data_IF_722200908336
#
_entry.id   IF_722200908336
#
_cell.length_a   1.000
_cell.length_b   1.000
_cell.length_c   1.000
_cell.angle_alpha   90.00
_cell.angle_beta   90.00
_cell.angle_gamma   90.00
#
_symmetry.space_group_name_H-M   'P 1'
#
loop_
_entity.id
_entity.type
_entity.pdbx_description
1 polymer ?
#
# COMPACT_ATOMS: atom_id res chain seq x y z
N UNK A 1 -8.46 -31.23 -22.21
CA UNK A 1 -9.24 -30.44 -22.55
C UNK A 1 -9.36 -29.50 -21.61
N UNK A 2 -9.59 -28.52 -21.65
CA UNK A 2 -9.53 -27.09 -20.67
C UNK A 2 -10.85 -27.06 -19.59
N UNK A 3 -10.71 -26.91 -18.73
CA UNK A 3 -11.58 -26.76 -17.65
C UNK A 3 -12.42 -25.18 -17.79
N UNK A 4 -13.53 -25.07 -18.47
CA UNK A 4 -14.53 -24.10 -18.71
C UNK A 4 -13.98 -23.27 -17.42
N UNK A 5 -13.96 -23.92 -16.35
CA UNK A 5 -13.35 -22.42 -14.75
C UNK A 5 -11.79 -22.21 -15.21
N UNK A 6 -10.98 -22.62 -16.04
CA UNK A 6 -9.69 -22.08 -15.82
C UNK A 6 -9.70 -21.07 -16.80
N UNK A 7 -10.54 -21.35 -17.51
CA UNK A 7 -10.51 -19.58 -18.36
C UNK A 7 -11.02 -17.92 -17.46
N UNK A 8 -11.78 -18.91 -17.03
CA UNK A 8 -11.95 -17.11 -15.60
C UNK A 8 -11.31 -17.47 -14.56
N UNK A 9 -10.47 -18.37 -14.17
CA UNK A 9 -9.15 -18.18 -13.42
C UNK A 9 -8.46 -17.03 -13.64
N UNK A 10 -8.02 -16.23 -12.93
CA UNK A 10 -6.90 -15.25 -12.84
C UNK A 10 -6.22 -15.55 -11.91
N UNK A 11 -5.04 -16.16 -12.41
CA UNK A 11 -3.98 -16.63 -11.19
C UNK A 11 -3.64 -15.32 -10.69
N UNK A 12 -3.76 -15.48 -9.13
CA UNK A 12 -3.31 -14.21 -8.56
C UNK A 12 -2.01 -14.23 -8.23
N UNK A 13 -1.32 -13.12 -8.08
CA UNK A 13 0.22 -12.43 -7.72
C UNK A 13 -0.02 -12.61 -6.56
N UNK A 14 1.66 -12.79 -6.12
CA UNK A 14 2.27 -13.42 -5.36
C UNK A 14 3.15 -11.88 -5.15
N UNK A 15 2.61 -11.09 -3.76
CA UNK A 15 3.64 -9.87 -3.30
C UNK A 15 4.49 -10.53 -1.91
N UNK A 16 5.63 -10.66 -2.11
CA UNK A 16 6.15 -10.56 -0.82
C UNK A 16 6.22 -8.98 0.26
N UNK A 17 5.82 -9.45 1.33
CA UNK A 17 5.72 -8.19 2.88
C UNK A 17 6.00 -8.35 3.83
N UNK A 18 6.05 -7.27 4.47
CA UNK A 18 5.84 -6.93 6.05
C UNK A 18 5.06 -6.34 6.52
N UNK A 19 3.81 -6.69 6.94
CA UNK A 19 2.87 -6.14 7.81
C UNK A 19 3.20 -5.36 8.95
N UNK A 20 3.35 -4.17 9.44
CA UNK A 20 3.60 -3.83 10.91
C UNK A 20 1.94 -3.59 11.45
N UNK A 21 1.64 -4.33 13.02
CA UNK A 21 0.72 -4.17 13.46
C UNK A 21 0.76 -3.10 14.38
N UNK A 22 -0.49 -2.84 14.83
CA UNK A 22 -0.60 -1.91 16.11
C UNK A 22 -0.10 -2.33 17.16
N UNK A 23 -0.04 -3.86 18.21
CA UNK A 23 0.45 -4.53 18.90
C UNK A 23 2.19 -4.65 18.96
N UNK A 24 2.88 -3.78 17.33
CA UNK A 24 4.04 -3.42 17.76
C UNK A 24 4.22 -4.87 16.94
N UNK A 25 4.13 -6.03 16.75
CA UNK A 25 4.37 -6.60 15.64
C UNK A 25 4.45 -6.79 14.49
N UNK A 26 5.42 -7.63 13.68
CA UNK A 26 5.83 -7.35 12.41
C UNK A 26 5.70 -8.73 11.90
N UNK A 27 5.23 -9.15 11.06
CA UNK A 27 4.67 -10.16 10.68
C UNK A 27 5.09 -10.49 8.66
N UNK A 28 6.18 -11.18 8.48
CA UNK A 28 6.31 -10.98 6.83
C UNK A 28 5.59 -12.24 6.63
N UNK A 29 5.66 -11.90 5.08
CA UNK A 29 4.59 -12.96 4.52
C UNK A 29 4.21 -12.83 2.80
N UNK A 30 3.17 -13.51 2.18
CA UNK A 30 3.13 -12.84 1.42
C UNK A 30 1.55 -12.48 0.94
N UNK A 31 1.40 -11.51 0.27
CA UNK A 31 -0.05 -11.38 -0.15
C UNK A 31 -0.20 -11.77 -1.40
N UNK A 32 -1.25 -12.47 -1.78
CA UNK A 32 -1.87 -12.94 -3.02
C UNK A 32 -3.16 -11.87 -3.84
N UNK A 33 -2.40 -11.42 -4.58
CA UNK A 33 -3.45 -9.85 -5.52
C UNK A 33 -3.72 -10.22 -6.36
N UNK A 34 -4.91 -9.91 -7.00
CA UNK A 34 -5.40 -10.00 -8.46
C UNK A 34 -4.98 -8.83 -9.07
N UNK A 35 -4.57 -9.56 -10.21
CA UNK A 35 -3.77 -7.98 -10.94
C UNK A 35 -5.13 -7.48 -11.73
N UNK A 36 -5.49 -6.30 -11.75
CA UNK A 36 -5.91 -5.29 -12.37
C UNK A 36 -5.74 -5.32 -13.80
N UNK A 37 -6.55 -5.29 -14.85
CA UNK A 37 -6.50 -5.61 -16.29
C UNK A 37 -5.85 -3.82 -16.31
N UNK A 38 -6.04 -2.68 -15.94
CA UNK A 38 -4.88 -1.16 -15.95
C UNK A 38 -3.84 -1.25 -14.79
N UNK A 39 -3.29 -1.88 -14.40
CA UNK A 39 -2.39 -2.11 -13.38
C UNK A 39 -1.29 -1.30 -14.24
N UNK A 40 -0.93 -0.46 -13.62
CA UNK A 40 0.67 0.36 -13.46
C UNK A 40 1.68 -0.87 -12.65
N UNK A 41 1.57 -1.33 -11.73
CA UNK A 41 2.47 -2.19 -11.24
C UNK A 41 1.87 -2.99 -9.86
N UNK A 42 2.57 -4.16 -9.48
CA UNK A 42 1.99 -5.25 -8.46
C UNK A 42 1.23 -4.64 -7.18
N UNK A 43 2.26 -3.62 -6.94
CA UNK A 43 1.97 -2.34 -5.34
C UNK A 43 0.72 -1.67 -6.09
N UNK A 44 0.26 -1.10 -7.06
CA UNK A 44 -0.99 -0.65 -6.95
C UNK A 44 -2.15 -2.08 -6.71
N UNK A 45 -2.03 -3.18 -7.88
CA UNK A 45 -3.14 -4.05 -7.48
C UNK A 45 -2.80 -4.57 -5.80
N UNK A 46 -2.19 -4.46 -5.29
CA UNK A 46 -2.51 -4.49 -3.68
C UNK A 46 -2.87 -3.65 -3.02
N UNK A 47 -2.45 -1.93 -3.46
CA UNK A 47 -3.68 -1.30 -2.80
C UNK A 47 -4.99 -1.06 -3.42
N UNK A 48 -5.40 -1.40 -4.31
CA UNK A 48 -6.48 -1.46 -4.37
C UNK A 48 -7.25 -3.08 -3.68
N UNK A 49 -6.53 -3.83 -3.69
CA UNK A 49 -7.05 -5.20 -3.06
C UNK A 49 -7.26 -4.62 -1.42
N UNK A 50 -6.32 -3.84 -0.70
CA UNK A 50 -6.34 -3.58 0.65
C UNK A 50 -7.30 -2.35 0.57
N UNK A 51 -7.91 -1.74 -0.23
CA UNK A 51 -9.34 -0.38 -0.14
C UNK A 51 -9.74 -1.35 -0.58
N UNK A 52 -10.40 -2.38 -0.84
CA UNK A 52 -12.04 -3.33 -0.92
C UNK A 52 -12.65 -3.26 0.24
N UNK A 53 -13.93 -3.62 0.44
CA UNK A 53 -14.72 -3.09 1.93
C UNK A 53 -14.62 -4.45 2.84
N UNK A 54 -14.07 -5.46 2.40
CA UNK A 54 -13.21 -6.50 3.68
C UNK A 54 -13.11 -6.22 4.43
N UNK A 55 -13.20 -6.87 5.65
CA UNK A 55 -12.69 -6.04 6.88
C UNK A 55 -11.18 -6.63 7.25
N UNK A 56 -10.97 -8.10 6.73
CA UNK A 56 -9.56 -9.19 7.06
C UNK A 56 -9.13 -9.38 5.49
N UNK A 57 -8.15 -9.34 5.55
CA UNK A 57 -7.54 -10.29 4.45
C UNK A 57 -6.37 -11.56 4.52
N UNK A 58 -6.25 -11.95 4.02
CA UNK A 58 -4.85 -13.51 4.19
C UNK A 58 -3.40 -12.90 3.86
N UNK A 59 -2.84 -13.13 5.09
CA UNK A 59 -1.56 -13.10 4.90
C UNK A 59 -1.10 -14.78 4.81
N UNK A 60 0.08 -15.35 3.63
CA UNK A 60 0.65 -16.22 4.13
C UNK A 60 2.01 -16.46 4.77
N UNK A 61 2.11 -17.08 5.96
CA UNK A 61 3.66 -17.13 6.50
C UNK A 61 4.73 -18.25 5.42
N UNK A 62 5.70 -18.16 5.85
CA UNK A 62 6.51 -18.85 4.98
C UNK A 62 6.59 -20.28 5.53
N UNK A 63 5.94 -20.76 6.85
CA UNK A 63 5.65 -22.12 7.15
C UNK A 63 4.38 -22.66 6.65
N UNK A 64 3.73 -21.59 5.67
CA UNK A 64 2.47 -22.26 4.64
C UNK A 64 1.23 -21.93 5.26
N UNK A 65 1.18 -21.77 6.83
CA UNK A 65 0.03 -21.30 7.27
C UNK A 65 -0.75 -20.25 7.20
N UNK A 66 -1.89 -19.66 6.90
CA UNK A 66 -2.22 -18.56 6.92
C UNK A 66 -2.96 -17.63 7.80
N UNK A 67 -3.02 -16.25 8.10
CA UNK A 67 -2.92 -15.49 9.15
C UNK A 67 -3.94 -14.34 8.51
N UNK A 68 -5.27 -14.75 9.08
CA UNK A 68 -6.11 -13.47 8.77
C UNK A 68 -6.16 -12.52 9.51
N UNK A 69 -5.67 -11.18 8.80
CA UNK A 69 -5.26 -9.96 9.31
C UNK A 69 -6.49 -9.35 8.99
N UNK A 70 -6.43 -8.40 10.33
CA UNK A 70 -7.92 -7.26 10.51
C UNK A 70 -7.28 -6.18 10.11
N UNK A 71 -7.74 -5.59 9.03
CA UNK A 71 -7.33 -4.36 8.15
C UNK A 71 -7.13 -3.27 9.18
N UNK A 72 -7.99 -2.81 10.23
CA UNK A 72 -8.12 -1.76 11.27
C UNK A 72 -7.04 -1.84 12.31
N UNK A 73 -6.25 -3.24 12.10
CA UNK A 73 -5.26 -3.41 13.30
C UNK A 73 -3.73 -3.18 11.98
N UNK A 74 -3.70 -3.43 11.34
CA UNK A 74 -2.58 -3.09 10.30
C UNK A 74 -2.12 -1.66 10.42
N UNK A 75 -0.84 -1.20 10.78
CA UNK A 75 -0.24 0.54 10.62
C UNK A 75 0.19 0.66 8.93
N UNK A 76 0.85 -0.37 8.92
CA UNK A 76 1.75 -0.51 7.47
C UNK A 76 2.13 -1.46 6.63
N UNK A 77 2.14 -1.88 5.63
CA UNK A 77 2.51 -3.27 4.36
C UNK A 77 3.65 -3.21 3.71
N UNK A 78 4.89 -3.23 4.38
CA UNK A 78 5.56 -3.01 3.42
C UNK A 78 6.19 -3.97 2.06
N UNK A 79 6.68 -3.63 1.19
CA UNK A 79 7.16 -4.48 -0.35
C UNK A 79 7.90 -4.15 -1.11
N UNK A 80 8.62 -4.73 -1.89
CA UNK A 80 9.27 -4.07 -2.63
C UNK A 80 9.16 -3.90 -4.06
N UNK A 81 9.15 -2.63 -4.39
CA UNK A 81 8.65 -2.07 -6.26
C UNK A 81 9.04 -3.06 -6.53
N UNK A 82 7.94 -3.00 -7.76
CA UNK A 82 8.49 -3.33 -9.26
C UNK A 82 9.04 -2.88 -9.99
N UNK A 83 10.25 -3.33 -10.35
CA UNK A 83 11.28 -2.47 -11.06
C UNK A 83 10.81 -2.28 -12.57
N UNK A 84 11.41 -0.98 -13.12
CA UNK A 84 11.50 -0.60 -14.61
C UNK A 84 9.76 0.20 -14.68
N UNK A 85 8.80 0.38 -13.92
CA UNK A 85 7.70 1.03 -14.08
C UNK A 85 7.60 2.45 -13.92
N UNK A 86 7.52 3.30 -14.54
CA UNK A 86 7.70 4.75 -14.06
C UNK A 86 6.47 4.77 -12.93
N UNK A 87 7.02 5.80 -12.46
CA UNK A 87 5.59 6.53 -11.27
C UNK A 87 4.69 6.88 -11.39
N UNK A 88 3.47 6.61 -10.76
CA UNK A 88 2.21 7.12 -11.16
C UNK A 88 2.08 8.58 -10.51
N UNK A 89 2.33 9.42 -11.24
CA UNK A 89 1.60 10.88 -10.76
C UNK A 89 3.19 11.44 -10.32
N UNK A 90 2.91 13.14 -9.61
CA UNK A 90 3.97 13.82 -9.02
C UNK A 90 4.55 13.17 -7.82
N UNK A 91 5.81 13.05 -7.63
CA UNK A 91 6.12 12.75 -5.89
C UNK A 91 5.84 13.72 -4.85
N UNK A 92 5.54 13.76 -3.63
CA UNK A 92 5.87 14.68 -2.89
C UNK A 92 6.20 13.82 -2.17
N UNK A 93 7.34 14.68 -1.44
CA UNK A 93 7.92 13.49 -0.14
C UNK A 93 7.60 14.67 0.96
N UNK A 94 7.07 13.21 1.68
CA UNK A 94 6.51 13.19 3.27
C UNK A 94 7.30 12.67 4.29
N UNK A 95 7.09 12.82 5.20
CA UNK A 95 7.54 11.96 6.76
C UNK A 95 6.17 11.71 7.20
N UNK A 96 6.08 10.61 7.53
CA UNK A 96 4.82 9.79 8.44
C UNK A 96 4.89 9.61 9.44
N UNK A 97 4.46 9.90 10.69
CA UNK A 97 4.63 9.05 12.04
C UNK A 97 3.19 8.36 12.59
N UNK A 98 2.92 7.21 13.42
CA UNK A 98 2.05 6.32 13.39
C UNK A 98 1.85 6.25 14.72
N UNK A 99 0.59 5.56 15.14
CA UNK A 99 0.02 6.17 16.70
C UNK A 99 0.89 4.88 17.73
N UNK A 100 1.63 4.11 16.66
CA UNK A 100 2.37 3.10 17.39
C UNK A 100 3.57 3.51 17.43
N UNK A 101 4.20 4.97 17.32
CA UNK A 101 5.70 5.15 17.39
C UNK A 101 6.30 5.24 16.18
N UNK A 102 5.99 3.95 14.73
CA UNK A 102 6.33 4.19 14.14
C UNK A 102 6.73 5.48 13.44
N UNK A 103 8.02 5.36 12.19
CA UNK A 103 7.82 6.37 11.27
C UNK A 103 8.32 5.84 9.93
N UNK A 104 7.59 6.38 8.57
CA UNK A 104 8.08 6.47 7.19
C UNK A 104 8.58 7.73 7.04
N UNK A 105 9.21 7.13 5.46
CA UNK A 105 9.71 8.67 4.74
C UNK A 105 9.91 8.22 3.84
N UNK A 106 9.22 9.09 2.94
CA UNK A 106 8.99 8.79 1.12
C UNK A 106 8.28 9.84 0.90
N UNK A 107 8.06 9.16 -0.64
CA UNK A 107 6.95 9.77 -1.72
C UNK A 107 5.68 9.44 -1.94
N UNK A 108 4.54 10.22 -1.27
CA UNK A 108 3.59 10.33 -1.95
C UNK A 108 3.15 10.38 -3.39
N UNK A 109 2.55 9.09 -4.29
CA UNK A 109 2.26 9.47 -5.72
C UNK A 109 1.16 10.81 -5.74
N UNK A 110 0.79 11.60 -6.39
CA UNK A 110 -0.40 12.59 -6.24
C UNK A 110 -0.21 12.46 -7.59
N UNK A 111 -1.69 12.09 -7.89
CA UNK A 111 -2.16 11.58 -9.22
C UNK A 111 -2.33 13.36 -9.32
N UNK A 112 -1.68 14.41 -10.93
CA UNK A 112 -2.29 15.33 -11.56
C UNK A 112 -3.25 15.32 -12.22
N UNK A 113 -4.62 15.51 -10.91
CA UNK A 113 -5.91 15.78 -11.76
C UNK A 113 -6.18 17.08 -11.82
N UNK A 114 -5.26 17.89 -10.99
CA UNK A 114 -5.62 19.68 -10.90
C UNK A 114 -4.18 20.08 -11.15
N UNK A 115 -3.86 21.51 -11.14
CA UNK A 115 -2.02 22.05 -11.46
C UNK A 115 -2.07 22.44 -9.87
N UNK A 116 -2.77 21.99 -8.58
CA UNK A 116 -1.94 22.31 -7.17
C UNK A 116 -2.74 21.55 -6.34
N UNK A 117 -3.15 19.90 -6.59
CA UNK A 117 -3.39 19.37 -5.31
C UNK A 117 -1.42 19.67 -4.95
N UNK A 118 -1.86 19.90 -3.14
CA UNK A 118 -1.26 19.45 -2.28
C UNK A 118 -1.36 17.95 -1.38
N UNK A 119 -0.45 17.73 -0.94
CA UNK A 119 -0.30 17.07 0.17
C UNK A 119 -1.46 16.56 1.41
N UNK A 120 -1.83 18.10 1.97
CA UNK A 120 -3.03 18.11 2.57
C UNK A 120 -4.16 17.64 1.67
N UNK A 121 -4.20 18.33 0.87
CA UNK A 121 -5.51 18.57 -0.29
C UNK A 121 -6.09 16.95 -0.45
N UNK A 122 -5.00 15.99 -0.96
CA UNK A 122 -4.97 14.57 -1.35
C UNK A 122 -5.09 13.84 0.14
N UNK A 123 -4.91 14.23 1.53
CA UNK A 123 -4.81 13.54 2.31
C UNK A 123 -6.37 13.50 2.93
N UNK A 124 -6.51 14.59 2.81
CA UNK A 124 -8.59 15.32 3.23
C UNK A 124 -9.48 14.89 2.27
N UNK A 125 -9.09 14.94 0.84
CA UNK A 125 -10.00 14.16 -0.45
C UNK A 125 -10.20 12.52 -0.52
N UNK A 126 -8.73 11.84 -0.29
CA UNK A 126 -8.55 10.53 0.21
C UNK A 126 -9.51 9.75 0.82
N UNK A 127 -10.57 9.06 0.31
CA UNK A 127 -11.62 8.44 0.62
C UNK A 127 -11.26 6.83 1.14
N UNK A 128 -9.54 6.84 0.64
CA UNK A 128 -9.18 5.36 1.02
C UNK A 128 -8.74 4.92 2.37
N UNK A 129 -8.99 3.99 2.72
CA UNK A 129 -7.98 3.87 4.24
C UNK A 129 -6.55 3.14 3.73
N UNK A 130 -6.21 3.00 3.10
CA UNK A 130 -5.05 2.52 2.37
C UNK A 130 -4.25 3.49 1.45
N UNK A 131 -2.89 4.46 1.66
CA UNK A 131 -2.63 5.03 0.73
C UNK A 131 -1.00 4.70 0.44
N UNK A 132 -0.42 4.57 -0.86
CA UNK A 132 0.37 4.32 -1.53
C UNK A 132 1.77 5.32 -1.42
N UNK A 133 2.86 4.74 -0.61
CA UNK A 133 4.51 5.62 -0.52
C UNK A 133 5.16 4.95 -1.09
N UNK A 134 6.16 5.93 -2.03
CA UNK A 134 7.29 5.08 -2.42
C UNK A 134 8.77 5.53 -1.20
N UNK A 135 9.06 4.15 -0.74
CA UNK A 135 10.37 4.63 0.28
C UNK A 135 11.77 3.92 -0.63
N UNK A 136 12.49 4.68 -1.17
CA UNK A 136 13.99 3.89 -2.31
C UNK A 136 12.79 3.48 -2.89
N UNK A 137 13.52 2.15 -2.76
CA UNK A 137 13.03 0.87 -3.78
C UNK A 137 11.67 0.18 -3.17
N UNK A 138 11.09 -0.04 -1.89
CA UNK A 138 10.04 0.01 -1.13
C UNK A 138 8.78 0.65 -1.57
N UNK A 139 7.95 -0.49 -1.48
CA UNK A 139 6.45 0.09 -1.33
C UNK A 139 5.96 -0.01 0.04
N UNK A 140 5.44 1.51 0.15
CA UNK A 140 4.83 1.41 1.73
C UNK A 140 3.07 1.21 1.48
N UNK A 141 2.14 0.57 1.64
CA UNK A 141 0.94 0.74 1.80
C UNK A 141 0.20 1.41 3.51
N UNK A 142 0.52 2.35 3.71
CA UNK A 142 -0.43 3.35 5.02
C UNK A 142 -1.61 3.38 5.23
N UNK A 143 -1.48 2.80 6.46
CA UNK A 143 -3.27 2.99 7.07
C UNK A 143 -3.19 4.00 7.73
N UNK A 144 -4.29 5.24 6.63
CA UNK A 144 -4.19 7.03 7.20
C UNK A 144 -4.64 6.83 8.26
N UNK A 145 -5.40 5.68 9.17
CA UNK A 145 -6.16 5.71 10.55
C UNK A 145 -5.34 5.57 11.53
N UNK A 146 -4.15 5.39 10.82
CA UNK A 146 -3.01 4.82 12.46
C UNK A 146 -1.70 6.24 12.03
N UNK A 147 -2.26 7.24 11.15
CA UNK A 147 -1.37 8.35 10.56
C UNK A 147 -1.62 9.36 11.83
N UNK A 148 -0.63 9.62 12.54
CA UNK A 148 -0.72 10.83 14.01
C UNK A 148 -0.38 12.01 13.08
N UNK A 149 0.50 12.07 12.07
CA UNK A 149 0.71 13.71 11.50
C UNK A 149 1.77 12.68 10.22
N UNK A 150 1.90 13.96 9.31
CA UNK A 150 2.28 14.37 8.47
C UNK A 150 3.49 15.05 7.75
N UNK A 151 4.71 15.07 7.76
CA UNK A 151 5.07 16.53 7.69
C UNK A 151 5.47 16.31 6.10
N UNK A 152 4.89 17.42 5.60
CA UNK A 152 5.22 17.88 4.21
C UNK A 152 6.17 18.52 3.76
N UNK A 153 7.24 17.68 3.46
CA UNK A 153 8.45 18.43 2.59
C UNK A 153 8.43 18.66 1.25
N UNK A 154 7.03 18.83 0.65
CA UNK A 154 7.67 19.34 -0.74
C UNK A 154 7.50 20.66 -0.64
N UNK A 155 7.50 21.33 0.26
CA UNK A 155 7.87 22.77 0.10
C UNK A 155 8.64 23.38 1.28
N UNK A 156 9.81 22.25 1.50
CA UNK A 156 10.86 22.29 2.14
C UNK A 156 11.86 23.24 2.24
N UNK A 157 11.81 23.74 1.05
CA UNK A 157 12.95 24.58 0.12
C UNK A 157 12.50 25.84 0.90
N UNK A 158 11.08 26.43 0.85
CA UNK A 158 11.16 27.51 1.38
C UNK A 158 11.66 28.03 2.28
#
# INVERSE_FOLDING_TARGET
MDDPHNELFIEKEQLPVRASLVTGEELGGVLFVQPTWRRPSIEFDALVHLNLPDSYFPLQLPDGSTRLLAKGQVVLIRGAMEEGLELFGDPAPVRIQFSNGARVQGNLMIAKMTTNMRVLDFLNRSAEDFILLHEGSDAVLVNRRHVVLVNDDSNGAA
#
